data_IF_194881913706
#
_entry.id   IF_194881913706
#
_cell.length_a   1.000
_cell.length_b   1.000
_cell.length_c   1.000
_cell.angle_alpha   90.00
_cell.angle_beta   90.00
_cell.angle_gamma   90.00
#
_symmetry.space_group_name_H-M   'P 1'
#
loop_
_entity.id
_entity.type
_entity.pdbx_description
1 polymer ?
#
# COMPACT_ATOMS: atom_id res chain seq x y z
N UNK A 1 -30.21 -1.23 -8.04
CA UNK A 1 -29.41 -2.11 -8.18
C UNK A 1 -28.41 -2.13 -8.55
N UNK A 2 -27.69 -1.67 -9.74
CA UNK A 2 -26.36 -1.81 -10.37
C UNK A 2 -25.31 -0.33 -9.36
N UNK A 3 -26.26 0.74 -8.59
CA UNK A 3 -25.43 1.50 -7.52
C UNK A 3 -24.39 0.60 -6.75
N UNK A 4 -24.96 -0.43 -5.83
CA UNK A 4 -24.79 -1.27 -4.85
C UNK A 4 -23.91 -2.15 -5.24
N UNK A 5 -23.74 -2.66 -6.57
CA UNK A 5 -22.85 -3.29 -6.94
C UNK A 5 -21.41 -2.76 -7.22
N UNK A 6 -21.51 -1.57 -7.72
CA UNK A 6 -20.59 -1.26 -8.26
C UNK A 6 -19.93 -0.54 -6.97
N UNK A 7 -20.47 0.13 -5.70
CA UNK A 7 -19.90 0.65 -4.56
C UNK A 7 -18.94 -0.84 -3.74
N UNK A 8 -20.00 -1.74 -3.93
CA UNK A 8 -19.26 -3.10 -3.21
C UNK A 8 -17.93 -3.65 -4.32
N UNK A 9 -17.76 -3.79 -5.57
CA UNK A 9 -16.55 -4.20 -6.40
C UNK A 9 -15.40 -2.89 -6.01
N UNK A 10 -16.07 -1.87 -6.21
CA UNK A 10 -15.02 -0.87 -5.67
C UNK A 10 -13.79 -1.08 -4.14
N UNK A 11 -14.77 -1.22 -3.81
CA UNK A 11 -14.61 -1.48 -2.10
C UNK A 11 -13.81 -2.58 -1.76
N UNK A 12 -14.25 -3.62 -2.78
CA UNK A 12 -13.58 -4.58 -2.90
C UNK A 12 -12.25 -4.24 -3.61
N UNK A 13 -11.92 -4.17 -4.28
CA UNK A 13 -10.56 -3.62 -5.21
C UNK A 13 -10.13 -2.73 -4.28
N UNK A 14 -10.09 -1.81 -3.89
CA UNK A 14 -9.64 -1.12 -2.66
C UNK A 14 -8.87 -1.89 -1.58
N UNK A 15 -9.59 -2.88 -0.82
CA UNK A 15 -9.48 -3.98 0.12
C UNK A 15 -7.86 -4.87 -0.23
N UNK A 16 -8.18 -5.37 -1.75
CA UNK A 16 -7.25 -6.24 -2.16
C UNK A 16 -6.37 -5.58 -2.52
N UNK A 17 -6.27 -3.78 -2.87
CA UNK A 17 -5.15 -3.19 -3.11
C UNK A 17 -4.24 -2.47 -1.71
N UNK A 18 -5.24 -2.89 -0.78
CA UNK A 18 -4.29 -2.64 0.67
C UNK A 18 -3.47 -3.73 1.04
N UNK A 19 -4.20 -5.16 0.74
CA UNK A 19 -3.49 -6.34 0.69
C UNK A 19 -2.16 -6.14 0.12
N UNK A 20 -2.39 -6.34 -1.40
CA UNK A 20 -1.19 -6.12 -1.75
C UNK A 20 -0.15 -5.39 -1.70
N UNK A 21 -0.55 -4.14 -1.23
CA UNK A 21 0.07 -2.86 -0.53
C UNK A 21 1.40 -3.03 0.34
N UNK A 22 0.47 -4.09 1.25
CA UNK A 22 1.09 -4.50 2.70
C UNK A 22 2.20 -5.53 2.20
N UNK A 23 1.72 -6.45 1.61
CA UNK A 23 2.40 -7.30 0.56
C UNK A 23 3.62 -7.08 0.14
N UNK A 24 3.52 -6.20 -0.76
CA UNK A 24 4.30 -5.05 -1.15
C UNK A 24 5.85 -4.36 0.05
N UNK A 25 5.32 -3.91 0.57
CA UNK A 25 6.29 -3.32 1.89
C UNK A 25 7.33 -4.52 2.22
N UNK A 26 6.48 -5.91 2.53
CA UNK A 26 7.03 -7.18 3.28
C UNK A 26 8.43 -7.28 2.11
N UNK A 27 7.89 -7.61 0.91
CA UNK A 27 8.89 -7.80 -0.27
C UNK A 27 10.07 -6.38 -0.15
N UNK A 28 9.76 -5.60 0.13
CA UNK A 28 10.34 -4.19 -0.03
C UNK A 28 11.70 -4.78 1.13
N UNK A 29 11.01 -4.78 2.19
CA UNK A 29 12.05 -4.98 3.30
C UNK A 29 13.15 -6.35 3.17
N UNK A 30 12.19 -6.98 2.48
CA UNK A 30 12.93 -8.32 2.27
C UNK A 30 13.81 -8.28 0.84
N UNK A 31 13.80 -7.54 0.43
CA UNK A 31 14.76 -7.32 -0.65
C UNK A 31 16.01 -6.09 -0.11
N UNK A 32 15.79 -5.13 0.62
CA UNK A 32 16.75 -4.62 1.45
C UNK A 32 17.22 -5.28 2.38
N UNK A 33 16.83 -6.28 2.79
CA UNK A 33 17.49 -7.08 3.95
C UNK A 33 18.92 -8.06 2.88
N UNK A 34 18.24 -8.54 1.62
CA UNK A 34 19.47 -9.30 1.00
C UNK A 34 20.06 -8.15 0.60
N UNK A 35 20.19 -7.23 0.37
CA UNK A 35 21.03 -6.31 -0.01
C UNK A 35 22.16 -5.90 0.97
N UNK A 36 21.42 -6.26 2.08
CA UNK A 36 22.74 -5.87 3.58
C UNK A 36 23.35 -7.05 3.92
N UNK A 37 22.61 -7.99 4.14
CA UNK A 37 22.81 -9.68 4.45
C UNK A 37 23.42 -10.59 4.03
N UNK A 38 23.38 -10.35 2.18
CA UNK A 38 23.40 -11.32 1.47
C UNK A 38 24.46 -10.83 0.84
N UNK A 39 24.19 -10.40 -0.49
CA UNK A 39 24.63 -9.70 -1.59
C UNK A 39 24.27 -7.94 -1.82
N UNK A 40 25.42 -6.98 -1.91
CA UNK A 40 24.89 -5.93 -2.34
C UNK A 40 24.25 -5.83 -3.78
N UNK A 41 24.49 -6.22 -4.51
CA UNK A 41 23.73 -6.58 -6.01
C UNK A 41 22.66 -6.43 -5.62
N UNK A 42 21.61 -7.31 -4.78
CA UNK A 42 20.44 -7.07 -4.12
C UNK A 42 19.80 -6.12 -4.15
N UNK A 43 20.62 -5.05 -4.22
CA UNK A 43 19.75 -3.53 -3.52
C UNK A 43 19.07 -2.70 -4.86
N UNK A 44 19.94 -3.92 -6.09
CA UNK A 44 19.03 -3.18 -7.35
C UNK A 44 17.85 -3.66 -7.44
N UNK A 45 17.36 -5.04 -7.32
CA UNK A 45 15.81 -5.46 -6.97
C UNK A 45 15.05 -4.74 -5.91
N UNK A 46 15.64 -4.41 -4.86
CA UNK A 46 14.54 -3.05 -3.91
C UNK A 46 14.37 -2.00 -4.82
N UNK A 47 15.36 -1.42 -5.64
CA UNK A 47 15.26 -0.06 -6.09
C UNK A 47 13.76 0.17 -7.46
N UNK A 48 14.37 -1.76 -8.24
CA UNK A 48 14.04 -1.55 -9.38
C UNK A 48 12.06 -1.75 -8.80
N UNK A 49 11.72 -2.82 -8.03
CA UNK A 49 10.76 -3.04 -7.65
C UNK A 49 9.91 -1.45 -6.76
N UNK A 50 10.56 -0.85 -6.42
CA UNK A 50 10.01 0.30 -5.94
C UNK A 50 9.30 1.57 -6.51
N UNK A 51 9.76 1.42 -8.00
CA UNK A 51 8.93 2.37 -8.87
C UNK A 51 7.54 1.75 -9.42
N UNK A 52 7.35 0.67 -9.24
CA UNK A 52 6.02 -0.09 -9.34
C UNK A 52 4.88 0.06 -8.29
N UNK A 53 5.91 0.38 -7.06
CA UNK A 53 4.86 -0.01 -5.54
C UNK A 53 4.11 1.17 -5.28
N UNK A 54 4.29 2.31 -6.19
CA UNK A 54 3.78 3.81 -5.68
C UNK A 54 2.44 3.89 -6.59
N UNK A 55 1.97 3.53 -7.37
CA UNK A 55 0.77 3.55 -7.87
C UNK A 55 -0.20 3.09 -7.35
N UNK A 56 0.02 2.17 -6.40
CA UNK A 56 -1.10 1.27 -5.48
C UNK A 56 -1.70 2.61 -5.10
N UNK A 57 -0.93 3.33 -4.15
CA UNK A 57 -1.40 4.02 -3.68
C UNK A 57 -2.89 5.28 -3.91
N UNK A 58 -1.98 5.68 -5.45
CA UNK A 58 -2.86 6.55 -6.08
C UNK A 58 -3.90 5.90 -6.71
N UNK A 59 -3.96 5.10 -6.81
CA UNK A 59 -5.39 4.11 -7.16
C UNK A 59 -6.24 3.67 -6.39
N UNK A 60 -5.60 3.77 -5.01
CA UNK A 60 -6.27 3.09 -3.92
C UNK A 60 -7.23 4.54 -3.55
N UNK A 61 -6.35 5.74 -3.56
CA UNK A 61 -6.77 7.24 -3.17
C UNK A 61 -8.05 7.64 -4.35
N UNK A 62 -8.17 7.18 -5.63
CA UNK A 62 -8.87 7.59 -6.88
C UNK A 62 -10.39 6.65 -6.32
N UNK A 63 -9.91 5.53 -6.27
CA UNK A 63 -10.95 4.80 -6.00
C UNK A 63 -11.76 4.78 -5.01
N UNK A 64 -11.08 5.80 -3.57
CA UNK A 64 -12.07 5.86 -2.53
C UNK A 64 -13.43 7.14 -3.00
N UNK A 65 -13.13 7.91 -3.80
CA UNK A 65 -14.45 8.65 -4.96
C UNK A 65 -14.81 7.91 -4.91
N UNK A 66 -15.10 6.67 -5.95
CA UNK A 66 -16.30 5.49 -6.37
C UNK A 66 -16.62 4.53 -5.40
N UNK A 67 -16.46 4.54 -4.08
CA UNK A 67 -16.70 3.36 -3.11
C UNK A 67 -17.52 4.08 -2.48
N UNK A 68 -17.52 5.13 -2.10
CA UNK A 68 -17.98 6.46 -0.89
C UNK A 68 -17.22 5.82 -0.14
N UNK A 69 -15.81 6.12 0.11
CA UNK A 69 -14.90 5.85 1.17
C UNK A 69 -14.42 6.91 1.13
N UNK A 70 -14.80 7.72 3.04
CA UNK A 70 -14.63 8.71 3.03
C UNK A 70 -13.30 8.91 4.41
N UNK A 71 -13.12 10.06 4.84
CA UNK A 71 -12.45 10.57 6.79
C UNK A 71 -11.10 9.31 5.94
N UNK A 72 -10.54 9.01 6.81
CA UNK A 72 -9.16 8.37 7.45
C UNK A 72 -8.34 7.23 6.11
N UNK A 73 -9.46 6.03 5.75
CA UNK A 73 -9.04 5.76 4.70
C UNK A 73 -8.83 6.35 3.23
N UNK A 74 -9.77 7.73 3.22
CA UNK A 74 -8.85 8.13 1.86
C UNK A 74 -7.60 9.16 2.11
N UNK A 75 -7.82 9.45 3.05
CA UNK A 75 -6.41 10.56 3.16
C UNK A 75 -5.36 9.79 3.98
N UNK A 76 -5.12 8.55 4.29
CA UNK A 76 -4.31 7.97 4.45
C UNK A 76 -3.44 7.21 3.30
N UNK A 77 -4.47 6.96 2.27
CA UNK A 77 -3.65 6.06 0.81
C UNK A 77 -2.84 7.61 0.07
N UNK A 78 -3.20 8.70 0.34
CA UNK A 78 -2.44 10.12 0.14
C UNK A 78 -1.45 9.84 0.61
N UNK A 79 -1.45 9.63 2.22
CA UNK A 79 -0.31 9.54 2.71
C UNK A 79 1.03 8.95 2.49
N UNK A 80 0.76 7.33 2.32
CA UNK A 80 1.15 6.39 1.51
C UNK A 80 2.04 6.86 0.32
N UNK A 81 1.08 7.36 -0.71
CA UNK A 81 2.01 7.80 -2.25
C UNK A 81 3.18 9.02 -1.01
N UNK A 82 2.90 10.10 -0.43
CA UNK A 82 3.52 11.20 0.20
C UNK A 82 4.89 10.32 0.90
N UNK A 83 4.66 9.65 1.77
CA UNK A 83 5.49 8.54 2.76
C UNK A 83 6.22 7.90 1.48
N UNK A 84 5.94 7.50 0.37
CA UNK A 84 6.58 6.54 -0.44
C UNK A 84 7.87 7.55 -1.40
N UNK A 85 6.93 9.09 -1.78
CA UNK A 85 7.70 9.65 -2.40
C UNK A 85 8.84 9.93 -1.70
N UNK A 86 8.53 10.21 -0.13
CA UNK A 86 9.49 11.13 0.59
C UNK A 86 10.36 10.24 1.03
N UNK A 87 10.23 8.28 0.77
CA UNK A 87 11.37 7.37 0.51
C UNK A 87 12.91 7.64 -0.35
N UNK A 88 12.39 8.49 -1.70
CA UNK A 88 12.71 8.36 -2.57
C UNK A 88 13.36 9.64 -2.67
N UNK A 89 13.32 11.07 -2.23
CA UNK A 89 13.67 11.93 -1.61
C UNK A 89 14.41 11.96 -0.63
N UNK A 90 14.64 10.95 0.60
CA UNK A 90 15.46 10.95 1.50
C UNK A 90 16.56 10.49 1.15
N UNK A 91 16.88 9.29 -0.14
CA UNK A 91 18.08 9.02 -0.44
C UNK A 91 18.62 9.70 -1.49
N UNK A 92 18.08 10.58 -2.45
CA UNK A 92 18.20 11.22 -3.10
C UNK A 92 19.07 12.50 -3.30
N UNK A 93 18.35 13.05 -2.26
CA UNK A 93 18.89 14.50 -1.70
C UNK A 93 19.63 15.13 -0.76
N UNK A 94 19.48 13.70 0.53
CA UNK A 94 19.96 14.10 1.68
C UNK A 94 21.04 13.20 1.71
N UNK A 95 22.24 13.65 3.03
CA UNK A 95 23.34 13.13 3.30
C UNK A 95 23.50 13.27 4.46
N UNK A 96 24.92 12.54 5.06
CA UNK A 96 25.04 12.07 6.36
C UNK A 96 23.66 11.46 6.96
N UNK A 97 22.88 11.94 8.09
CA UNK A 97 22.31 10.80 8.93
C UNK A 97 20.83 10.72 8.69
N UNK A 98 20.41 11.37 8.05
CA UNK A 98 18.96 11.57 7.61
C UNK A 98 18.83 10.46 6.13
N UNK A 99 19.24 10.04 5.64
CA UNK A 99 19.00 8.79 4.83
C UNK A 99 18.52 7.97 5.75
N UNK A 100 18.94 7.93 7.21
CA UNK A 100 18.40 6.70 8.27
C UNK A 100 16.90 6.48 8.03
N UNK A 101 16.03 7.91 7.96
CA UNK A 101 15.04 7.84 7.97
C UNK A 101 14.14 6.99 7.16
N UNK A 102 14.84 6.78 6.00
CA UNK A 102 13.95 6.17 4.99
C UNK A 102 13.58 4.31 5.69
N UNK A 103 14.37 3.85 6.90
CA UNK A 103 13.60 2.87 7.38
C UNK A 103 13.12 3.11 8.03
N UNK A 104 12.74 4.30 8.98
CA UNK A 104 11.36 5.02 9.94
C UNK A 104 9.90 5.01 8.86
N UNK A 105 10.15 5.81 7.97
CA UNK A 105 9.33 5.35 6.92
C UNK A 105 8.85 4.74 6.43
N UNK A 106 9.38 3.12 5.92
CA UNK A 106 9.24 1.75 6.12
C UNK A 106 8.48 1.16 6.90
N UNK A 107 8.54 1.49 8.19
CA UNK A 107 7.58 1.17 8.83
C UNK A 107 6.25 1.83 9.37
N UNK A 108 6.45 2.76 8.63
CA UNK A 108 5.73 3.99 8.55
C UNK A 108 4.23 3.56 7.53
N UNK A 109 4.84 3.01 6.46
CA UNK A 109 4.40 2.42 5.63
C UNK A 109 3.38 1.10 5.84
N UNK A 110 4.16 0.11 7.00
CA UNK A 110 3.66 -1.11 7.15
C UNK A 110 2.73 -0.63 7.97
N UNK A 111 2.80 0.18 8.85
CA UNK A 111 1.41 0.12 9.61
C UNK A 111 0.40 0.70 8.90
N UNK A 112 0.74 1.95 8.41
CA UNK A 112 -0.69 2.65 7.71
C UNK A 112 -1.29 1.06 6.42
N UNK A 113 -0.86 0.54 5.84
CA UNK A 113 -1.17 -0.30 4.78
C UNK A 113 -2.17 -1.32 5.47
N UNK A 114 -1.28 -1.51 7.03
CA UNK A 114 -2.09 -2.83 7.69
C UNK A 114 -3.42 -2.15 8.43
N UNK A 115 -3.12 -0.59 8.42
CA UNK A 115 -4.51 -0.15 9.67
C UNK A 115 -5.62 -0.05 7.78
N UNK A 116 -5.32 0.11 7.00
CA UNK A 116 -6.52 0.40 6.05
C UNK A 116 -6.52 -0.58 5.23
N UNK A 117 -6.15 -2.06 5.40
CA UNK A 117 -6.37 -3.79 5.23
C UNK A 117 -6.94 -3.82 6.47
N UNK A 118 -6.79 -3.72 7.56
CA UNK A 118 -7.77 -4.05 8.37
C UNK A 118 -9.09 -3.77 8.06
N UNK A 119 -9.28 -2.46 8.75
CA UNK A 119 -10.48 -1.47 8.11
C UNK A 119 -11.04 -1.89 6.60
N UNK A 120 -10.46 -2.44 5.80
CA UNK A 120 -11.41 -2.51 4.31
C UNK A 120 -11.76 -4.30 4.49
N UNK A 121 -11.15 -4.90 5.89
CA UNK A 121 -11.06 -6.59 5.53
C UNK A 121 -12.83 -7.19 5.42
N UNK A 122 -13.40 -6.28 6.08
CA UNK A 122 -15.10 -7.08 5.96
C UNK A 122 -15.49 -6.88 4.33
N UNK A 123 -15.13 -5.89 3.82
CA UNK A 123 -15.17 -5.97 2.31
C UNK A 123 -14.66 -6.75 1.47
N UNK A 124 -13.74 -7.72 2.09
CA UNK A 124 -13.36 -8.74 1.69
C UNK A 124 -14.19 -9.65 1.44
N UNK A 125 -14.58 -10.35 2.72
CA UNK A 125 -15.08 -11.17 3.01
C UNK A 125 -16.48 -11.04 3.15
N UNK A 126 -17.56 -9.92 2.41
CA UNK A 126 -18.82 -10.08 2.19
C UNK A 126 -18.86 -10.57 0.62
N UNK A 127 -17.76 -11.59 0.42
CA UNK A 127 -18.57 -12.02 -1.31
C UNK A 127 -18.85 -13.35 -0.53
N UNK A 128 -19.67 -14.23 0.57
CA UNK A 128 -20.05 -15.22 0.99
C UNK A 128 -21.12 -15.48 1.06
N UNK A 129 -22.19 -14.22 1.00
CA UNK A 129 -23.51 -14.74 1.17
C UNK A 129 -24.91 -14.01 0.15
N UNK A 130 -24.70 -15.15 -1.28
CA UNK A 130 -25.46 -14.85 -2.80
C UNK A 130 -25.71 -16.45 -3.05
N UNK A 131 -25.13 -17.29 -2.88
CA UNK A 131 -26.02 -18.66 -3.71
C UNK A 131 -26.38 -19.77 -2.89
N UNK A 132 -26.89 -19.22 -1.95
CA UNK A 132 -28.12 -20.73 -1.18
C UNK A 132 -29.09 -19.81 -1.46
N UNK A 133 -30.36 -19.90 -1.87
CA UNK A 133 -31.35 -19.80 -2.40
C UNK A 133 -32.24 -20.14 -3.76
N UNK A 134 -32.00 -20.92 -4.48
CA UNK A 134 -33.00 -21.52 -5.87
C UNK A 134 -33.88 -22.49 -4.63
#
# INVERSE_FOLDING_TARGET
MELNVRIRSVRFTYGLLAALYVLCVILQVYFAGLGVFVDSADLELHRVFANYFEFGAIIMFLLSFFGSIRGGLRWLTLGLFALTSLQHMTIQTFTGVLPALHTVDALLLFWISGYLLRKSWSWLLLRRNGEVQG
#
